data_IF_930055889896
#
_entry.id   IF_930055889896
#
_cell.length_a   1.000
_cell.length_b   1.000
_cell.length_c   1.000
_cell.angle_alpha   90.00
_cell.angle_beta   90.00
_cell.angle_gamma   90.00
#
_symmetry.space_group_name_H-M   'P 1'
#
loop_
_entity.id
_entity.type
_entity.pdbx_description
1 polymer ?
#
# COMPACT_ATOMS: atom_id res chain seq x y z
N UNK A 1 5.42 19.94 32.10
CA UNK A 1 4.94 18.57 31.66
C UNK A 1 4.76 19.16 30.05
N UNK A 2 5.81 18.75 29.08
CA UNK A 2 6.10 18.76 27.79
C UNK A 2 5.10 17.94 27.00
N UNK A 3 3.97 17.70 26.44
CA UNK A 3 3.33 16.53 26.03
C UNK A 3 4.29 16.41 24.89
N UNK A 4 4.90 15.14 24.26
CA UNK A 4 5.70 14.58 23.37
C UNK A 4 4.06 14.15 22.36
N UNK A 5 3.72 15.77 21.40
CA UNK A 5 3.02 15.15 20.24
C UNK A 5 3.78 14.08 19.89
N UNK A 6 3.37 12.78 19.66
CA UNK A 6 3.94 12.01 18.50
C UNK A 6 4.77 12.50 17.32
N UNK A 7 5.89 12.57 16.88
CA UNK A 7 6.36 12.70 15.75
C UNK A 7 5.78 11.46 15.23
N UNK A 8 4.86 11.60 14.10
CA UNK A 8 4.54 10.38 13.18
C UNK A 8 5.76 10.57 12.23
N UNK A 9 6.56 9.52 12.88
CA UNK A 9 7.70 9.08 11.85
C UNK A 9 6.93 9.30 10.53
N UNK A 10 7.36 9.69 9.29
CA UNK A 10 6.69 9.02 7.98
C UNK A 10 6.54 7.88 7.59
N UNK A 11 7.69 6.86 8.56
CA UNK A 11 7.74 5.54 8.11
C UNK A 11 6.69 4.59 9.19
N UNK A 12 5.79 5.41 10.26
CA UNK A 12 5.07 4.37 11.09
C UNK A 12 3.53 4.50 10.08
N UNK A 13 3.49 4.50 9.36
CA UNK A 13 2.45 4.36 8.99
C UNK A 13 1.84 2.81 8.51
N UNK A 14 1.19 2.33 9.85
CA UNK A 14 0.77 1.40 9.81
C UNK A 14 -0.53 0.83 8.85
N UNK A 15 -0.14 -0.39 8.00
CA UNK A 15 -1.56 -0.87 7.30
C UNK A 15 -2.37 -1.39 8.26
N UNK A 16 -3.83 -0.89 8.00
CA UNK A 16 -4.64 -1.96 8.65
C UNK A 16 -5.13 -2.91 7.51
N UNK A 17 -5.91 -3.79 8.26
CA UNK A 17 -6.72 -4.40 7.53
C UNK A 17 -8.17 -4.21 6.63
N UNK A 18 -7.78 -4.65 5.29
CA UNK A 18 -8.61 -4.00 4.26
C UNK A 18 -8.01 -2.77 3.15
N UNK A 19 -7.01 -1.89 3.99
CA UNK A 19 -6.04 -1.32 3.43
C UNK A 19 -6.01 -1.39 1.74
N UNK A 20 -6.03 -0.89 0.97
CA UNK A 20 -5.70 -1.13 -0.46
C UNK A 20 -4.21 -0.73 -0.54
N UNK A 21 -3.45 -1.51 -1.36
CA UNK A 21 -1.75 -1.05 -1.57
C UNK A 21 -1.45 -1.50 -2.34
N UNK A 22 -0.45 -1.00 -3.07
CA UNK A 22 0.44 -0.98 -4.47
C UNK A 22 2.14 -1.35 -3.77
N UNK A 23 2.78 -2.79 -4.81
CA UNK A 23 3.99 -2.32 -4.30
C UNK A 23 4.77 -1.23 -4.77
N UNK A 24 5.53 -0.89 -4.17
CA UNK A 24 6.64 -0.02 -4.76
C UNK A 24 7.73 0.21 -5.80
N UNK A 25 8.45 -1.16 -5.34
CA UNK A 25 9.49 -1.69 -6.27
C UNK A 25 9.47 -1.75 -7.70
N UNK A 26 10.07 -1.37 -8.72
CA UNK A 26 10.19 -1.35 -10.21
C UNK A 26 10.11 -2.53 -10.35
N UNK A 27 9.46 -3.07 -11.88
CA UNK A 27 9.64 -4.44 -12.23
C UNK A 27 8.64 -5.30 -11.50
N UNK A 28 8.01 -5.22 -10.10
CA UNK A 28 6.91 -5.62 -9.64
C UNK A 28 5.41 -5.63 -10.40
N UNK A 29 4.78 -6.50 -10.14
CA UNK A 29 3.07 -6.17 -10.67
C UNK A 29 2.39 -5.31 -10.27
N UNK A 30 1.91 -4.43 -11.46
CA UNK A 30 0.51 -3.18 -10.99
C UNK A 30 -0.60 -3.56 -10.81
N UNK A 31 -0.71 -4.88 -9.92
CA UNK A 31 -1.95 -5.25 -9.28
C UNK A 31 -1.76 -4.81 -7.93
N UNK A 32 -3.42 -4.58 -7.48
CA UNK A 32 -4.17 -3.72 -6.49
C UNK A 32 -3.83 -5.16 -5.16
N UNK A 33 -3.00 -5.05 -4.01
CA UNK A 33 -3.76 -5.49 -2.95
C UNK A 33 -4.59 -5.11 -1.97
N UNK A 34 -4.60 -5.90 -1.29
CA UNK A 34 -5.96 -5.88 -0.17
C UNK A 34 -4.52 -6.23 1.04
N UNK A 35 -4.78 -5.33 2.38
CA UNK A 35 -3.76 -6.02 3.45
C UNK A 35 -5.40 -7.01 4.35
N UNK A 36 -4.82 -7.93 4.46
CA UNK A 36 -5.67 -9.07 5.39
C UNK A 36 -5.95 -9.31 6.83
N UNK A 37 -4.10 -9.62 7.25
CA UNK A 37 -3.49 -9.38 8.29
C UNK A 37 -2.24 -9.33 8.75
N UNK A 38 -1.55 -8.96 9.81
CA UNK A 38 -0.65 -9.24 9.76
C UNK A 38 0.12 -10.46 10.11
N UNK A 39 1.54 -10.48 8.99
CA UNK A 39 2.20 -12.34 9.27
C UNK A 39 3.28 -11.85 9.61
N UNK A 40 3.58 -12.96 10.74
CA UNK A 40 5.13 -13.42 11.18
C UNK A 40 5.80 -12.35 12.10
N UNK A 41 5.81 -10.82 11.99
CA UNK A 41 6.28 -10.26 12.08
C UNK A 41 5.24 -9.12 12.39
N UNK A 42 5.50 -8.01 13.09
CA UNK A 42 4.78 -6.88 13.38
C UNK A 42 5.24 -5.59 11.62
N UNK A 43 5.99 -5.86 10.97
CA UNK A 43 7.06 -5.63 9.86
C UNK A 43 6.15 -5.91 8.49
N UNK A 44 5.24 -7.00 8.64
CA UNK A 44 5.62 -8.18 7.81
C UNK A 44 3.42 -8.77 7.34
N UNK A 45 2.87 -7.87 6.61
CA UNK A 45 1.65 -8.35 6.09
C UNK A 45 1.47 -9.26 5.10
N UNK A 46 0.08 -9.93 5.79
CA UNK A 46 -0.36 -11.10 4.27
C UNK A 46 -1.29 -9.99 3.82
N UNK A 47 -1.35 -10.39 2.46
CA UNK A 47 -1.95 -9.48 1.50
C UNK A 47 -2.85 -10.60 0.38
N UNK A 48 -3.73 -10.00 0.21
CA UNK A 48 -4.22 -10.44 -0.83
C UNK A 48 -4.42 -10.15 -2.28
N UNK A 49 -4.38 -10.59 -3.53
CA UNK A 49 -3.82 -10.34 -4.91
C UNK A 49 -5.01 -9.92 -5.21
N UNK A 50 -5.46 -8.95 -5.49
CA UNK A 50 -7.19 -8.44 -5.95
C UNK A 50 -7.52 -9.75 -7.39
N UNK A 51 -6.57 -9.68 -8.57
CA UNK A 51 -6.46 -9.98 -9.74
C UNK A 51 -7.19 -11.79 -9.43
N UNK A 52 -6.19 -12.51 -8.08
CA UNK A 52 -6.24 -13.95 -8.23
C UNK A 52 -6.66 -14.76 -7.90
N UNK A 53 -6.98 -13.89 -5.85
CA UNK A 53 -7.41 -13.79 -5.04
C UNK A 53 -6.51 -14.88 -4.24
N UNK A 54 -4.97 -15.21 -4.57
CA UNK A 54 -4.17 -15.58 -3.92
C UNK A 54 -3.67 -14.32 -2.74
N UNK A 55 -3.23 -15.39 -1.63
CA UNK A 55 -2.76 -14.62 -1.08
C UNK A 55 -0.81 -14.81 -0.90
N UNK A 56 -0.45 -13.59 -0.53
CA UNK A 56 0.88 -13.49 -0.31
C UNK A 56 1.47 -12.76 0.95
N UNK A 57 3.01 -13.02 1.33
CA UNK A 57 3.73 -12.03 2.21
C UNK A 57 3.94 -10.37 2.00
N UNK A 58 4.16 -9.49 2.18
CA UNK A 58 4.30 -8.35 2.01
C UNK A 58 5.13 -7.45 2.88
N UNK A 59 6.41 -6.79 2.85
CA UNK A 59 6.56 -6.09 4.12
C UNK A 59 6.37 -4.59 4.15
N UNK A 60 6.46 -3.95 4.90
CA UNK A 60 5.54 -2.55 4.76
C UNK A 60 6.51 -1.35 3.97
N UNK A 61 8.03 -1.78 3.38
CA UNK A 61 8.69 -1.21 2.62
C UNK A 61 8.66 -1.07 1.43
N UNK A 62 7.94 -2.51 1.00
CA UNK A 62 7.54 -2.88 -0.28
C UNK A 62 6.34 -2.50 -1.18
N UNK A 63 5.48 -2.04 -0.44
CA UNK A 63 4.00 -1.60 -0.18
C UNK A 63 3.81 0.15 0.06
N UNK A 64 3.10 0.49 -0.48
CA UNK A 64 2.59 2.03 0.08
C UNK A 64 1.21 2.16 -0.37
N UNK A 65 0.12 2.86 0.35
CA UNK A 65 -1.07 2.95 -0.32
C UNK A 65 -1.78 3.34 -1.65
N UNK A 66 -2.89 2.58 -1.83
CA UNK A 66 -3.56 2.63 -3.23
C UNK A 66 -3.64 4.51 -3.46
N UNK A 67 -3.47 5.00 -4.45
CA UNK A 67 -4.22 6.49 -4.32
C UNK A 67 -5.86 5.84 -4.91
N UNK A 68 -6.46 6.67 -5.17
CA UNK A 68 -8.26 7.09 -5.12
C UNK A 68 -7.89 6.38 -7.22
N UNK A 69 -7.42 7.52 -7.48
CA UNK A 69 -7.01 6.95 -9.20
C UNK A 69 -6.74 5.14 -9.34
N UNK A 70 -5.86 4.69 -8.54
CA UNK A 70 -5.65 3.56 -8.86
C UNK A 70 -6.64 2.54 -8.22
N UNK A 71 -7.19 2.77 -7.24
CA UNK A 71 -8.25 1.77 -6.38
C UNK A 71 -9.58 1.94 -8.23
N UNK A 72 -9.86 2.85 -8.63
CA UNK A 72 -10.68 3.68 -9.62
C UNK A 72 -10.26 2.49 -10.95
N UNK A 73 -8.86 2.89 -11.45
CA UNK A 73 -8.05 1.88 -12.18
C UNK A 73 -7.80 0.45 -11.89
N UNK A 74 -8.27 0.02 -10.70
CA UNK A 74 -8.06 -1.26 -10.39
C UNK A 74 -6.53 -1.60 -10.73
N UNK A 75 -5.23 -0.77 -10.34
CA UNK A 75 -4.08 -1.04 -10.91
C UNK A 75 -3.29 -0.22 -10.67
N UNK A 76 -1.98 -0.53 -10.38
CA UNK A 76 -0.81 0.80 -9.81
C UNK A 76 -0.53 1.75 -11.29
N UNK A 77 -0.33 2.59 -11.08
CA UNK A 77 -0.47 3.84 -11.59
C UNK A 77 1.25 4.37 -12.14
N UNK A 78 1.61 4.88 -13.33
CA UNK A 78 3.16 5.00 -13.41
C UNK A 78 3.21 6.63 -12.82
N UNK A 79 4.05 7.49 -12.70
CA UNK A 79 4.24 8.74 -12.11
C UNK A 79 3.55 9.41 -13.16
N UNK A 80 3.93 9.46 -14.55
CA UNK A 80 3.38 10.05 -15.64
C UNK A 80 1.81 9.95 -15.47
N UNK A 81 1.08 8.72 -14.97
CA UNK A 81 -0.30 8.54 -15.36
C UNK A 81 -1.20 9.21 -14.09
N UNK A 82 -0.33 8.98 -12.76
CA UNK A 82 -0.80 9.48 -11.83
C UNK A 82 -0.67 11.38 -12.21
N UNK A 83 -0.04 11.87 -12.06
CA UNK A 83 0.18 13.40 -12.75
C UNK A 83 -1.20 13.81 -13.15
N UNK A 84 -1.40 12.76 -14.41
CA UNK A 84 -2.50 13.44 -15.20
C UNK A 84 -4.06 13.33 -14.66
N UNK A 85 -4.31 12.66 -13.91
CA UNK A 85 -5.20 12.20 -12.77
C UNK A 85 -5.71 12.96 -11.72
N UNK A 86 -4.63 13.79 -11.35
CA UNK A 86 -4.53 15.34 -10.17
C UNK A 86 -5.21 16.06 -10.59
N UNK A 87 -5.06 16.43 -11.99
CA UNK A 87 -5.67 17.69 -12.99
C UNK A 87 -7.60 17.11 -13.30
N UNK A 88 -8.05 17.44 -12.55
CA UNK A 88 -9.64 18.07 -12.41
C UNK A 88 -10.04 18.46 -10.91
#
# INVERSE_FOLDING_TARGET
MTNLTEVQNEDNREFLVGDLVVLTMDGTTDILLEVVNHMYTPKMYRVKILATGQFGPAFHTDIRHATIAEINAKRRLTATEQALGEVS
#
